data_IF_342157621483
#
_entry.id   IF_342157621483
#
_cell.length_a   1.000
_cell.length_b   1.000
_cell.length_c   1.000
_cell.angle_alpha   90.00
_cell.angle_beta   90.00
_cell.angle_gamma   90.00
#
_symmetry.space_group_name_H-M   'P 1'
#
loop_
_entity.id
_entity.type
_entity.pdbx_description
1 polymer ?
#
# COMPACT_ATOMS: atom_id res chain seq x y z
N UNK A 1 -31.58 -8.63 6.35
CA UNK A 1 -30.22 -8.49 6.71
C UNK A 1 -29.72 -7.89 4.95
N UNK A 2 -30.67 -8.19 4.19
CA UNK A 2 -29.85 -7.87 2.54
C UNK A 2 -29.47 -5.94 2.62
N UNK A 3 -30.45 -4.95 2.69
CA UNK A 3 -30.48 -3.72 2.56
C UNK A 3 -28.51 -3.68 2.77
N UNK A 4 -27.86 -3.90 4.46
CA UNK A 4 -27.06 -3.61 5.00
C UNK A 4 -25.72 -4.57 4.13
N UNK A 5 -26.01 -5.30 3.37
CA UNK A 5 -25.01 -6.21 2.59
C UNK A 5 -25.25 -5.38 1.51
N UNK A 6 -26.24 -4.82 1.04
CA UNK A 6 -26.05 -4.43 -0.84
C UNK A 6 -25.37 -3.15 -0.23
N UNK A 7 -25.54 -2.38 0.21
CA UNK A 7 -24.78 -1.01 1.40
C UNK A 7 -23.14 -0.92 0.79
N UNK A 8 -22.76 -2.20 1.63
CA UNK A 8 -21.20 -2.19 1.95
C UNK A 8 -20.40 -2.76 1.00
N UNK A 9 -21.39 -4.18 -0.08
CA UNK A 9 -20.99 -4.51 -1.41
C UNK A 9 -20.79 -3.32 -2.12
N UNK A 10 -21.64 -2.44 -2.51
CA UNK A 10 -21.77 -0.64 -2.92
C UNK A 10 -20.31 -0.29 -2.36
N UNK A 11 -20.19 -0.27 -1.30
CA UNK A 11 -18.72 0.87 -0.90
C UNK A 11 -17.53 0.14 -1.59
N UNK A 12 -17.62 -1.14 -0.93
CA UNK A 12 -16.59 -2.23 -1.52
C UNK A 12 -15.91 -1.77 -2.83
N UNK A 13 -16.91 -1.85 -3.86
CA UNK A 13 -17.15 -1.88 -5.18
C UNK A 13 -16.48 -0.27 -5.65
N UNK A 14 -16.56 0.84 -4.97
CA UNK A 14 -16.20 2.15 -4.84
C UNK A 14 -15.08 2.15 -4.52
N UNK A 15 -14.72 1.61 -3.55
CA UNK A 15 -13.45 1.60 -2.92
C UNK A 15 -12.25 1.08 -3.89
N UNK A 16 -12.29 0.07 -4.05
CA UNK A 16 -11.85 -0.49 -5.49
C UNK A 16 -11.74 0.17 -7.02
N UNK A 17 -12.90 0.49 -6.81
CA UNK A 17 -12.44 1.47 -7.95
C UNK A 17 -11.57 2.90 -8.12
N UNK A 18 -12.17 3.38 -6.86
CA UNK A 18 -11.12 4.76 -6.82
C UNK A 18 -9.21 3.94 -6.33
N UNK A 19 -9.30 2.95 -5.82
CA UNK A 19 -8.02 2.00 -5.93
C UNK A 19 -7.36 1.91 -7.02
N UNK A 20 -8.12 1.58 -8.02
CA UNK A 20 -7.52 1.28 -9.29
C UNK A 20 -7.70 2.51 -10.38
N UNK A 21 -8.24 3.40 -9.96
CA UNK A 21 -8.36 4.86 -10.41
C UNK A 21 -6.97 5.10 -10.38
N UNK A 22 -6.48 5.33 -8.75
CA UNK A 22 -5.09 5.90 -8.38
C UNK A 22 -4.06 4.81 -9.10
N UNK A 23 -3.93 3.71 -9.26
CA UNK A 23 -3.35 3.06 -10.00
C UNK A 23 -2.32 3.21 -11.73
N UNK A 24 -4.11 3.80 -11.73
CA UNK A 24 -4.02 4.06 -13.40
C UNK A 24 -3.29 5.63 -14.09
N UNK A 25 -3.60 6.22 -12.76
CA UNK A 25 -3.15 7.67 -12.99
C UNK A 25 -1.59 7.94 -12.28
N UNK A 26 -1.36 7.36 -11.42
CA UNK A 26 -0.10 7.42 -10.37
C UNK A 26 1.16 5.99 -11.50
N UNK A 27 1.84 6.98 -11.51
CA UNK A 27 3.15 5.76 -12.23
C UNK A 27 3.81 4.96 -11.20
N UNK A 28 3.86 5.48 -10.33
CA UNK A 28 4.57 4.86 -8.97
C UNK A 28 3.44 3.75 -8.59
N UNK A 29 2.59 3.72 -8.65
CA UNK A 29 1.17 2.38 -8.27
C UNK A 29 1.41 1.52 -9.55
N UNK A 30 1.46 1.93 -10.79
CA UNK A 30 1.89 0.87 -11.96
C UNK A 30 3.19 0.39 -11.69
N UNK A 31 4.09 1.06 -11.47
CA UNK A 31 5.64 -0.06 -10.95
C UNK A 31 5.45 -0.73 -10.13
N UNK A 32 4.81 -0.37 -9.06
CA UNK A 32 4.40 -1.04 -8.00
C UNK A 32 3.38 -2.69 -8.18
N UNK A 33 2.85 -2.42 -8.84
CA UNK A 33 1.83 -3.22 -9.33
C UNK A 33 2.88 -4.43 -9.93
N UNK A 34 3.68 -4.04 -10.88
CA UNK A 34 4.55 -4.53 -12.05
C UNK A 34 5.87 -5.30 -10.64
N UNK A 35 6.39 -4.80 -9.91
CA UNK A 35 7.23 -5.29 -8.84
C UNK A 35 6.45 -6.41 -7.87
N UNK A 36 5.43 -6.39 -7.20
CA UNK A 36 4.19 -7.13 -6.87
C UNK A 36 4.34 -8.15 -7.50
N UNK A 37 3.89 -8.17 -9.27
CA UNK A 37 3.92 -9.25 -10.23
C UNK A 37 5.46 -10.33 -10.02
N UNK A 38 6.43 -9.84 -9.99
CA UNK A 38 7.49 -9.92 -9.75
C UNK A 38 8.09 -10.74 -8.33
N UNK A 39 7.19 -10.42 -7.20
CA UNK A 39 7.97 -11.36 -6.34
C UNK A 39 8.34 -10.17 -5.42
N UNK A 40 9.24 -8.91 -6.35
CA UNK A 40 9.70 -7.63 -4.86
C UNK A 40 9.16 -6.26 -5.10
N UNK A 41 8.40 -6.55 -4.21
CA UNK A 41 7.52 -5.16 -3.87
C UNK A 41 8.55 -4.56 -3.26
N UNK A 42 9.32 -4.57 -2.58
CA UNK A 42 10.29 -3.88 -1.79
C UNK A 42 11.30 -2.57 -2.45
N UNK A 43 10.81 -3.36 -3.62
CA UNK A 43 12.10 -2.27 -4.32
C UNK A 43 11.11 -1.44 -4.88
N UNK A 44 9.79 -0.70 -4.49
CA UNK A 44 8.81 0.08 -5.20
C UNK A 44 9.20 1.27 -4.95
N UNK A 45 9.40 2.42 -5.48
CA UNK A 45 9.70 3.55 -5.00
C UNK A 45 8.71 4.50 -3.93
N UNK A 46 7.67 3.73 -3.52
CA UNK A 46 6.73 4.38 -2.94
C UNK A 46 7.14 3.86 -1.25
N UNK A 47 7.89 2.72 -1.33
CA UNK A 47 8.38 2.06 0.30
C UNK A 47 9.90 2.91 0.43
N UNK A 48 10.63 3.03 -0.77
CA UNK A 48 11.47 3.97 -0.37
C UNK A 48 11.83 5.11 0.03
N UNK A 49 10.74 5.76 -0.08
CA UNK A 49 10.48 7.04 0.04
C UNK A 49 10.10 7.05 1.48
N UNK A 50 8.78 6.26 1.79
CA UNK A 50 8.31 5.69 3.11
C UNK A 50 9.83 5.12 4.10
N UNK A 51 10.64 4.78 3.55
CA UNK A 51 12.16 4.38 4.83
C UNK A 51 12.45 5.91 5.16
N UNK A 52 12.50 7.10 3.99
CA UNK A 52 13.29 8.42 4.23
C UNK A 52 12.66 9.14 5.32
N UNK A 53 11.14 8.94 5.34
CA UNK A 53 10.48 9.36 6.44
C UNK A 53 9.96 8.99 7.39
N UNK A 54 10.31 7.26 7.65
CA UNK A 54 10.37 6.09 9.10
C UNK A 54 11.15 5.36 8.77
N UNK A 55 12.25 5.72 9.41
CA UNK A 55 13.83 5.05 9.19
C UNK A 55 13.53 3.58 10.31
N UNK A 56 13.20 4.06 11.17
CA UNK A 56 12.43 2.89 12.21
C UNK A 56 11.81 1.78 11.60
N UNK A 57 10.86 1.91 10.46
CA UNK A 57 9.91 0.61 10.13
C UNK A 57 10.87 -0.16 9.75
N UNK A 58 12.41 0.42 9.04
CA UNK A 58 13.24 -0.94 8.54
C UNK A 58 14.65 -1.16 9.16
N UNK A 59 14.64 -0.45 11.05
CA UNK A 59 15.62 -0.80 11.54
C UNK A 59 15.31 -2.12 12.35
N UNK A 60 15.93 -2.79 12.44
CA UNK A 60 16.35 -4.33 13.68
C UNK A 60 15.89 -3.38 15.46
N UNK A 61 15.56 -4.27 16.36
CA UNK A 61 15.39 -3.87 17.44
C UNK A 61 16.67 -2.99 18.26
N UNK A 62 17.76 -3.43 17.66
CA UNK A 62 19.16 -2.73 18.19
C UNK A 62 19.74 -1.55 17.53
N UNK A 63 18.95 -1.01 16.45
CA UNK A 63 18.96 -0.03 15.85
C UNK A 63 17.73 0.84 16.21
N UNK A 64 16.97 0.31 16.18
CA UNK A 64 15.65 1.43 17.43
C UNK A 64 16.15 1.97 18.69
N UNK A 65 15.74 2.84 18.92
CA UNK A 65 16.76 3.64 20.10
C UNK A 65 15.75 3.94 21.18
N UNK A 66 14.40 3.29 20.34
CA UNK A 66 12.74 3.56 21.18
C UNK A 66 12.38 1.52 21.86
N UNK A 67 12.92 0.84 21.69
CA UNK A 67 12.88 -0.41 21.55
C UNK A 67 13.20 -0.93 23.02
N UNK A 68 13.22 -0.23 24.04
CA UNK A 68 13.41 -0.43 25.43
C UNK A 68 12.13 -0.37 25.83
#
# INVERSE_FOLDING_TARGET
>A
MEKGAKIMARMLLIACLLGLGVILFNPDYRQLFHLIRKGTPAEAAIWQSNLKYYPAVGATPEEDPRAK
#
